data_IF_933008305182
#
_entry.id   IF_933008305182
#
_cell.length_a   1.000
_cell.length_b   1.000
_cell.length_c   1.000
_cell.angle_alpha   90.00
_cell.angle_beta   90.00
_cell.angle_gamma   90.00
#
_symmetry.space_group_name_H-M   'P 1'
#
loop_
_entity.id
_entity.type
_entity.pdbx_description
1 polymer ?
#
# COMPACT_ATOMS: atom_id res chain seq x y z
N UNK A 1 100.12 22.09 20.94
CA UNK A 1 100.00 23.23 20.19
C UNK A 1 98.25 22.71 19.97
N UNK A 2 97.52 23.01 19.77
CA UNK A 2 95.93 22.39 19.53
C UNK A 2 95.09 22.62 20.27
N UNK A 3 94.26 23.43 20.16
CA UNK A 3 92.64 23.80 21.39
C UNK A 3 91.67 22.99 21.38
N UNK A 4 91.49 22.28 22.67
CA UNK A 4 90.26 21.78 23.02
C UNK A 4 89.19 22.33 23.27
N UNK A 5 87.91 22.79 22.20
CA UNK A 5 87.10 23.54 22.46
C UNK A 5 85.48 22.02 22.82
N UNK A 6 85.19 22.33 23.91
CA UNK A 6 83.87 22.18 24.00
C UNK A 6 82.39 21.92 23.55
N UNK A 7 81.49 21.88 22.42
CA UNK A 7 80.32 21.81 22.36
C UNK A 7 79.53 20.72 22.64
N UNK A 8 77.97 21.12 22.99
CA UNK A 8 77.26 20.54 23.62
C UNK A 8 76.57 19.31 23.20
N UNK A 9 76.36 18.29 23.10
CA UNK A 9 75.28 17.49 22.62
C UNK A 9 73.73 18.49 21.98
N UNK A 10 73.26 18.18 21.24
CA UNK A 10 72.06 18.47 20.56
C UNK A 10 71.33 17.31 19.99
N UNK A 11 69.95 17.02 20.73
CA UNK A 11 69.09 15.50 20.27
C UNK A 11 68.14 16.28 19.47
N UNK A 12 68.66 15.71 18.41
CA UNK A 12 67.55 15.58 17.34
C UNK A 12 66.44 14.45 17.62
N UNK A 13 64.99 14.73 17.94
CA UNK A 13 64.15 13.84 17.73
C UNK A 13 63.57 13.82 16.48
N UNK A 14 63.50 13.21 15.74
CA UNK A 14 62.69 13.57 14.02
C UNK A 14 61.24 12.97 14.18
N UNK A 15 60.51 13.57 14.04
CA UNK A 15 59.09 14.07 13.83
C UNK A 15 58.66 12.91 12.54
N UNK A 16 58.26 12.09 12.77
CA UNK A 16 57.37 11.66 11.36
C UNK A 16 56.23 11.46 11.64
N UNK A 17 55.80 12.57 10.03
CA UNK A 17 54.30 12.92 9.67
C UNK A 17 53.90 12.12 9.91
N UNK A 18 52.76 11.73 9.57
CA UNK A 18 51.90 10.38 8.75
C UNK A 18 51.20 11.37 7.67
N UNK A 19 51.32 10.88 6.80
CA UNK A 19 50.72 11.74 5.67
C UNK A 19 49.47 10.50 5.43
N UNK A 20 47.89 10.96 6.18
CA UNK A 20 46.79 10.21 5.97
C UNK A 20 46.16 10.90 4.23
N UNK A 21 46.45 10.25 3.48
CA UNK A 21 45.14 10.32 2.62
C UNK A 21 43.84 10.53 2.77
N UNK A 22 43.57 11.48 3.02
CA UNK A 22 41.22 11.69 3.01
C UNK A 22 41.47 11.54 1.73
N UNK A 23 40.44 10.40 1.43
CA UNK A 23 39.54 10.06 0.58
C UNK A 23 38.60 11.14 0.80
N UNK A 24 38.66 12.56 -0.08
CA UNK A 24 37.37 13.29 -0.06
C UNK A 24 36.05 12.43 -0.34
N UNK A 25 35.13 13.05 0.40
CA UNK A 25 33.56 12.26 -0.24
C UNK A 25 33.43 12.85 -1.61
N UNK A 26 33.26 12.10 -2.37
CA UNK A 26 32.76 12.74 -3.51
C UNK A 26 31.39 13.55 -3.88
N UNK A 27 30.52 14.45 -3.86
CA UNK A 27 29.59 15.06 -3.91
C UNK A 27 29.00 14.60 -5.18
N UNK A 28 27.79 13.28 -5.22
CA UNK A 28 27.35 13.44 -6.14
C UNK A 28 25.85 13.84 -5.86
N UNK A 29 25.93 14.86 -6.65
CA UNK A 29 24.86 16.01 -7.07
C UNK A 29 24.07 15.10 -8.09
N UNK A 30 23.28 13.83 -7.65
CA UNK A 30 21.84 13.17 -8.60
C UNK A 30 20.69 14.00 -8.46
N UNK A 31 20.99 15.56 -9.05
CA UNK A 31 20.19 16.82 -9.33
C UNK A 31 20.01 16.05 -10.73
N UNK A 32 18.20 15.34 -10.93
CA UNK A 32 17.89 15.03 -11.90
C UNK A 32 17.43 16.73 -12.37
N UNK A 33 18.14 17.60 -13.24
CA UNK A 33 17.49 18.97 -13.61
C UNK A 33 16.15 18.94 -14.73
N UNK A 34 15.77 17.47 -14.73
CA UNK A 34 14.85 17.10 -15.20
C UNK A 34 13.02 17.92 -15.14
N UNK A 35 12.74 18.69 -15.30
CA UNK A 35 11.31 18.92 -15.55
C UNK A 35 10.63 17.45 -16.03
N UNK A 36 10.75 16.80 -15.50
CA UNK A 36 9.46 15.38 -15.03
C UNK A 36 8.19 15.94 -14.51
N UNK A 37 7.20 15.85 -14.84
CA UNK A 37 5.73 16.89 -14.66
C UNK A 37 5.67 15.02 -13.27
N UNK A 38 5.86 14.13 -13.37
CA UNK A 38 5.70 13.39 -12.60
C UNK A 38 6.08 13.08 -11.31
N UNK A 39 7.09 13.79 -11.07
CA UNK A 39 7.95 13.34 -9.84
C UNK A 39 8.21 15.22 -9.75
N UNK A 40 7.82 15.91 -8.84
CA UNK A 40 7.92 16.91 -8.25
C UNK A 40 9.97 17.08 -7.83
N UNK A 41 10.19 18.15 -7.76
CA UNK A 41 11.76 18.36 -7.03
C UNK A 41 11.29 17.83 -5.38
N UNK A 42 11.76 16.91 -5.36
CA UNK A 42 11.77 16.63 -3.95
C UNK A 42 12.78 16.24 -3.00
N UNK A 43 13.16 17.69 -2.39
CA UNK A 43 14.79 17.74 -2.11
C UNK A 43 14.98 17.11 -1.41
N UNK A 44 16.52 16.61 -2.20
CA UNK A 44 17.36 15.16 -1.66
C UNK A 44 17.94 15.87 -0.33
N UNK A 45 17.86 15.77 0.91
CA UNK A 45 18.65 16.44 1.51
C UNK A 45 19.19 15.02 2.15
N UNK A 46 20.29 15.89 2.66
CA UNK A 46 21.80 14.47 3.44
C UNK A 46 20.97 14.37 5.09
N UNK A 47 20.77 13.19 5.43
CA UNK A 47 21.00 12.68 7.03
C UNK A 47 22.24 12.07 7.49
N UNK A 48 22.59 12.71 8.50
CA UNK A 48 24.06 11.36 9.18
C UNK A 48 23.91 10.43 9.69
N UNK A 49 24.14 8.80 9.09
CA UNK A 49 24.06 7.54 9.70
C UNK A 49 23.26 7.94 11.42
N UNK A 50 24.23 8.94 12.35
CA UNK A 50 23.68 8.51 14.01
C UNK A 50 22.36 9.68 13.70
N UNK A 51 21.74 10.67 12.89
CA UNK A 51 20.39 11.23 13.32
C UNK A 51 19.30 10.49 12.86
N UNK A 52 19.83 9.47 11.86
CA UNK A 52 18.67 8.71 11.42
C UNK A 52 18.58 7.43 12.20
N UNK A 53 19.62 6.68 13.34
CA UNK A 53 19.50 5.80 13.79
C UNK A 53 18.90 6.85 15.27
N UNK A 54 19.19 7.44 15.87
CA UNK A 54 18.26 8.24 16.34
C UNK A 54 16.61 8.77 16.39
N UNK A 55 16.19 8.62 15.06
CA UNK A 55 15.50 9.12 14.91
C UNK A 55 14.20 8.72 15.01
N UNK A 56 14.33 6.91 15.26
CA UNK A 56 13.14 5.97 15.53
C UNK A 56 12.65 6.55 17.40
N UNK A 57 13.60 6.72 18.03
CA UNK A 57 13.36 7.02 19.70
C UNK A 57 12.76 8.43 20.00
N UNK A 58 13.47 9.35 18.56
CA UNK A 58 13.08 10.75 19.10
C UNK A 58 11.79 10.98 18.08
N UNK A 59 11.03 10.01 16.87
CA UNK A 59 9.40 10.11 16.58
C UNK A 59 8.69 9.12 17.42
N UNK A 60 9.10 8.18 18.13
CA UNK A 60 8.17 7.75 19.07
C UNK A 60 8.29 6.36 17.82
N UNK A 61 8.51 5.82 17.10
CA UNK A 61 8.13 5.01 15.90
C UNK A 61 8.00 3.55 16.35
N UNK A 62 6.74 3.17 16.23
CA UNK A 62 6.10 2.08 17.08
C UNK A 62 5.23 1.37 15.60
N UNK A 63 4.65 -0.03 15.67
CA UNK A 63 4.07 -0.76 15.34
C UNK A 63 2.21 -0.29 15.55
N UNK A 64 1.44 -0.44 14.50
CA UNK A 64 0.00 -0.04 15.30
C UNK A 64 -0.77 -1.45 13.73
N UNK A 65 -1.47 -1.53 14.73
CA UNK A 65 -2.64 -3.11 14.07
C UNK A 65 -3.67 -1.99 13.59
N UNK A 66 -4.11 -1.48 12.23
CA UNK A 66 -5.06 -1.07 11.79
C UNK A 66 -6.25 -1.88 11.39
N UNK A 67 -6.44 -3.51 11.32
CA UNK A 67 -7.68 -3.92 10.91
C UNK A 67 -8.05 -4.59 12.58
N UNK A 68 -7.22 -4.58 13.67
CA UNK A 68 -7.51 -4.78 15.14
C UNK A 68 -8.52 -3.80 15.54
N UNK A 69 -8.96 -2.47 14.67
CA UNK A 69 -9.69 -1.29 15.30
C UNK A 69 -10.99 -1.20 14.49
N UNK A 70 -11.43 -1.97 13.38
CA UNK A 70 -12.52 -1.68 12.67
C UNK A 70 -13.27 -3.01 12.35
N UNK A 71 -13.84 -3.04 12.16
CA UNK A 71 -14.99 -4.41 10.67
C UNK A 71 -15.21 -3.95 9.65
N UNK A 72 -14.79 -4.36 8.28
CA UNK A 72 -15.01 -3.47 7.16
C UNK A 72 -15.73 -4.75 6.52
N UNK A 73 -16.48 -4.25 5.72
CA UNK A 73 -17.21 -5.33 4.58
C UNK A 73 -17.55 -4.93 3.27
N UNK A 74 -17.54 -5.49 2.39
CA UNK A 74 -17.85 -5.26 0.73
C UNK A 74 -18.71 -6.26 0.10
N UNK A 75 -20.03 -6.61 -0.64
CA UNK A 75 -20.46 -7.31 -1.63
C UNK A 75 -19.61 -8.15 -2.59
N UNK A 76 -19.01 -9.19 -2.58
CA UNK A 76 -18.47 -9.85 -3.71
C UNK A 76 -19.53 -9.96 -4.83
N UNK A 77 -18.31 -9.37 -6.07
CA UNK A 77 -19.31 -10.24 -7.65
C UNK A 77 -19.39 -11.63 -7.56
N UNK A 78 -18.95 -12.49 -7.16
CA UNK A 78 -19.43 -14.18 -7.22
C UNK A 78 -18.80 -14.64 -5.37
N UNK A 79 -19.66 -14.96 -4.87
CA UNK A 79 -19.84 -15.75 -3.86
C UNK A 79 -18.96 -17.21 -3.28
N UNK A 80 -18.22 -17.26 -2.41
CA UNK A 80 -17.42 -18.55 -2.61
C UNK A 80 -18.01 -18.86 -0.56
N UNK A 81 -19.09 -20.02 -1.38
CA UNK A 81 -20.12 -20.61 0.20
C UNK A 81 -19.25 -22.12 0.34
N UNK A 82 -18.05 -22.81 -0.25
CA UNK A 82 -17.58 -24.20 -0.13
C UNK A 82 -17.11 -24.01 1.29
N UNK A 83 -16.77 -25.23 2.07
CA UNK A 83 -16.63 -25.52 3.35
C UNK A 83 -15.33 -26.56 2.81
N UNK A 84 -14.21 -26.15 3.11
CA UNK A 84 -13.13 -27.52 3.37
C UNK A 84 -13.25 -28.07 4.41
N UNK A 85 -14.53 -28.36 5.40
CA UNK A 85 -14.46 -29.05 6.27
C UNK A 85 -13.62 -28.66 7.71
N UNK A 86 -13.89 -29.39 8.99
CA UNK A 86 -13.05 -28.84 9.98
C UNK A 86 -11.46 -29.21 10.04
N UNK A 87 -11.14 -30.14 9.19
CA UNK A 87 -9.65 -30.58 9.16
C UNK A 87 -9.00 -29.04 8.57
N UNK A 88 -9.47 -28.05 7.73
CA UNK A 88 -8.95 -27.42 6.82
C UNK A 88 -9.53 -25.98 7.40
N UNK A 89 -10.65 -25.63 8.33
CA UNK A 89 -10.85 -24.81 9.21
C UNK A 89 -11.76 -23.90 8.37
N UNK A 90 -12.21 -23.49 7.14
CA UNK A 90 -12.70 -23.20 5.93
C UNK A 90 -14.28 -23.12 6.22
N UNK A 91 -15.03 -22.31 6.39
CA UNK A 91 -16.70 -22.71 6.67
C UNK A 91 -17.29 -22.21 5.54
N UNK A 92 -16.87 -21.13 4.43
CA UNK A 92 -17.16 -20.47 3.96
C UNK A 92 -17.03 -19.00 4.12
N UNK A 93 -17.53 -17.79 3.57
CA UNK A 93 -17.57 -16.42 3.70
C UNK A 93 -18.33 -16.09 5.26
N UNK A 94 -18.10 -15.03 5.27
CA UNK A 94 -18.61 -15.01 6.42
C UNK A 94 -19.60 -13.49 6.65
N UNK A 95 -20.54 -13.48 6.36
CA UNK A 95 -21.84 -12.37 6.41
C UNK A 95 -21.54 -11.15 7.26
N UNK A 96 -21.44 -9.78 6.81
CA UNK A 96 -21.02 -8.75 7.26
C UNK A 96 -22.10 -8.44 8.59
N UNK A 97 -21.23 -8.38 10.22
CA UNK A 97 -21.61 -7.99 11.31
C UNK A 97 -22.41 -6.64 11.32
N UNK A 98 -21.83 -5.67 10.31
CA UNK A 98 -22.22 -4.19 10.33
C UNK A 98 -20.45 -3.84 10.49
N UNK A 99 -20.39 -3.15 9.27
CA UNK A 99 -19.25 -2.43 8.91
C UNK A 99 -19.19 -1.12 9.98
N UNK A 100 -18.01 -0.47 10.49
CA UNK A 100 -17.31 0.59 11.60
C UNK A 100 -16.76 1.30 10.59
N UNK A 101 -16.49 1.43 9.40
CA UNK A 101 -15.44 1.90 8.61
C UNK A 101 -16.28 3.20 7.76
N UNK A 102 -17.43 2.83 7.66
CA UNK A 102 -17.96 4.12 6.84
C UNK A 102 -18.37 4.19 5.16
N UNK A 103 -17.86 3.11 4.62
CA UNK A 103 -17.24 2.91 3.56
C UNK A 103 -19.12 1.69 3.10
N UNK A 104 -19.10 2.08 1.66
CA UNK A 104 -20.46 1.35 1.18
C UNK A 104 -20.17 -0.40 1.02
N UNK A 105 -20.86 -0.83 1.79
CA UNK A 105 -20.90 -2.21 2.35
C UNK A 105 -21.54 -2.94 0.77
N UNK A 106 -21.91 -2.34 -0.03
CA UNK A 106 -23.23 -3.33 -0.86
C UNK A 106 -24.46 -3.47 -0.53
N UNK A 107 -25.18 -2.88 0.65
CA UNK A 107 -26.35 -3.35 1.24
C UNK A 107 -27.26 -3.25 -0.02
N UNK A 108 -27.40 -2.83 -0.61
CA UNK A 108 -27.81 -3.16 -2.21
C UNK A 108 -26.69 -3.56 -3.26
N UNK A 109 -26.59 -4.10 -4.32
CA UNK A 109 -25.62 -3.94 -5.40
C UNK A 109 -25.36 -3.15 -6.18
N UNK A 110 -23.95 -3.14 -6.00
CA UNK A 110 -23.00 -1.52 -6.54
C UNK A 110 -23.60 -1.27 -8.19
N UNK A 111 -23.22 -0.49 -8.51
CA UNK A 111 -23.93 0.10 -9.75
C UNK A 111 -23.03 -1.07 -10.94
N UNK A 112 -21.47 -1.37 -10.47
CA UNK A 112 -20.91 -2.08 -11.40
C UNK A 112 -21.27 -3.46 -11.22
N UNK A 113 -21.95 -3.65 -10.16
CA UNK A 113 -23.16 -4.69 -10.64
C UNK A 113 -24.24 -5.06 -11.39
N UNK A 114 -24.66 -3.91 -11.99
CA UNK A 114 -25.49 -4.09 -12.77
C UNK A 114 -25.21 -4.88 -14.45
N UNK A 115 -25.85 -6.16 -14.42
CA UNK A 115 -25.86 -6.40 -15.31
C UNK A 115 -25.35 -8.15 -14.72
N UNK A 116 -25.08 -8.29 -13.56
CA UNK A 116 -24.55 -9.54 -12.92
C UNK A 116 -26.09 -11.05 -13.17
N UNK A 117 -25.30 -11.71 -13.80
CA UNK A 117 -26.33 -13.09 -14.04
C UNK A 117 -27.01 -13.83 -12.51
N UNK A 118 -27.82 -14.73 -12.51
CA UNK A 118 -27.97 -15.25 -11.59
C UNK A 118 -26.83 -16.66 -11.42
N UNK A 119 -26.61 -16.72 -9.95
CA UNK A 119 -26.72 -16.07 -9.36
C UNK A 119 -26.07 -14.98 -8.16
N UNK A 120 -25.60 -14.62 -9.54
CA UNK A 120 -24.57 -13.31 -8.95
C UNK A 120 -25.07 -11.53 -8.86
N UNK A 121 -24.60 -10.93 -8.30
CA UNK A 121 -23.63 -10.66 -6.71
C UNK A 121 -23.98 -11.53 -5.79
N UNK A 122 -22.94 -11.33 -4.75
CA UNK A 122 -23.36 -12.34 -3.22
C UNK A 122 -24.87 -11.76 -3.32
N UNK A 123 -25.57 -12.22 -2.22
CA UNK A 123 -26.82 -11.85 -2.11
C UNK A 123 -26.85 -10.75 -0.80
N UNK A 124 -25.88 -10.29 -0.23
CA UNK A 124 -25.37 -9.46 0.69
C UNK A 124 -24.03 -9.78 1.01
N UNK A 125 -23.53 -8.31 1.91
CA UNK A 125 -22.62 -7.90 2.20
C UNK A 125 -21.60 -9.36 3.06
N UNK A 126 -20.18 -9.31 2.64
CA UNK A 126 -19.83 -10.47 3.53
C UNK A 126 -18.02 -9.37 4.40
N UNK A 127 -17.59 -9.87 5.59
CA UNK A 127 -17.03 -9.37 6.22
C UNK A 127 -15.63 -9.85 5.37
N UNK A 128 -14.69 -8.32 5.23
CA UNK A 128 -13.38 -8.74 5.29
C UNK A 128 -12.48 -8.90 5.92
N UNK A 129 -12.46 -10.55 6.07
CA UNK A 129 -11.82 -11.67 7.10
C UNK A 129 -10.11 -11.73 6.98
N UNK A 130 -9.67 -11.51 5.85
CA UNK A 130 -7.68 -11.39 5.35
C UNK A 130 -7.56 -10.49 4.99
N UNK A 131 -6.18 -10.05 4.78
CA UNK A 131 -5.46 -9.35 4.01
C UNK A 131 -4.25 -9.83 3.31
N UNK A 132 -3.81 -9.71 2.20
CA UNK A 132 -2.99 -9.84 1.58
C UNK A 132 -2.08 -9.04 0.36
N UNK A 133 -0.69 -8.96 0.56
CA UNK A 133 -0.10 -7.73 -0.17
C UNK A 133 -0.47 -6.19 0.18
N UNK A 134 1.09 -5.85 0.04
CA UNK A 134 0.74 -4.25 0.53
C UNK A 134 1.07 -3.25 -0.12
N UNK A 135 0.42 -1.92 -0.48
CA UNK A 135 1.20 -0.87 -0.86
C UNK A 135 1.09 0.44 0.15
N UNK A 136 1.84 0.97 0.43
CA UNK A 136 2.11 2.60 1.39
C UNK A 136 2.41 3.67 0.30
N UNK A 137 1.88 4.66 0.06
CA UNK A 137 2.34 6.23 -0.99
C UNK A 137 2.33 6.93 0.54
N UNK A 138 3.66 7.83 0.64
CA UNK A 138 3.68 9.11 1.02
C UNK A 138 3.00 10.57 0.03
N UNK A 139 2.28 10.87 0.53
CA UNK A 139 2.01 12.15 -0.64
C UNK A 139 3.08 13.13 -0.53
N UNK A 140 3.50 14.10 -1.47
CA UNK A 140 4.44 14.61 -1.73
C UNK A 140 4.42 16.22 -1.41
N UNK A 141 2.64 16.51 -1.28
CA UNK A 141 2.05 17.79 -0.47
C UNK A 141 2.47 17.71 1.07
N UNK A 142 2.28 16.53 1.77
CA UNK A 142 2.48 16.54 3.30
C UNK A 142 3.15 15.24 3.92
N UNK A 143 3.94 15.20 4.01
CA UNK A 143 4.87 13.64 4.40
C UNK A 143 4.17 13.20 5.84
N UNK A 144 2.81 13.65 6.22
CA UNK A 144 2.05 13.43 7.26
C UNK A 144 0.84 12.08 6.94
N UNK A 145 0.36 13.08 5.77
CA UNK A 145 -0.37 12.27 4.99
C UNK A 145 -0.07 10.84 4.32
N UNK A 146 -0.35 9.78 4.36
CA UNK A 146 -0.09 8.48 4.23
C UNK A 146 -1.61 7.56 3.58
N UNK A 147 -1.60 6.91 2.00
CA UNK A 147 -2.18 5.88 2.06
C UNK A 147 -1.30 4.55 2.06
N UNK A 148 -2.31 3.86 2.68
CA UNK A 148 -1.82 2.00 2.64
C UNK A 148 -3.06 1.48 1.78
N UNK A 149 -2.91 0.30 0.89
CA UNK A 149 -3.86 -0.26 0.44
C UNK A 149 -3.03 -1.80 -0.01
N UNK A 150 -4.35 -2.79 0.43
CA UNK A 150 -4.45 -3.69 0.10
C UNK A 150 -5.25 -4.58 -0.11
N UNK A 151 -5.28 -5.94 -0.29
CA UNK A 151 -6.16 -7.16 -0.38
C UNK A 151 -6.95 -7.45 0.42
N UNK A 152 -8.40 -6.99 0.31
CA UNK A 152 -9.60 -7.17 1.16
C UNK A 152 -10.53 -8.39 1.02
N UNK A 153 -10.06 -9.72 1.73
CA UNK A 153 -10.94 -10.63 1.43
C UNK A 153 -11.97 -11.09 1.84
N UNK A 154 -13.15 -11.26 1.34
CA UNK A 154 -14.05 -11.83 1.60
C UNK A 154 -13.96 -13.57 1.97
N UNK A 155 -12.76 -14.60 1.04
CA UNK A 155 -12.89 -15.55 1.39
C UNK A 155 -11.29 -15.58 1.09
N UNK A 156 -10.37 -16.05 1.31
CA UNK A 156 -8.77 -16.39 1.52
C UNK A 156 -8.60 -17.68 0.75
N UNK A 157 -9.58 -18.53 1.02
CA UNK A 157 -9.32 -20.09 0.22
C UNK A 157 -10.31 -19.71 -1.02
N UNK A 158 -11.33 -18.81 -1.59
CA UNK A 158 -11.56 -19.23 -2.80
C UNK A 158 -10.86 -18.05 -3.38
N UNK A 159 -10.00 -17.01 -2.94
CA UNK A 159 -9.07 -16.12 -3.76
C UNK A 159 -9.79 -14.85 -3.44
N UNK A 160 -11.21 -14.74 -2.75
CA UNK A 160 -11.86 -13.71 -3.47
C UNK A 160 -11.87 -12.45 -2.49
N UNK A 161 -11.68 -11.58 -3.59
CA UNK A 161 -10.84 -9.75 -3.04
C UNK A 161 -11.60 -8.59 -3.36
N UNK A 162 -11.61 -7.80 -3.23
CA UNK A 162 -11.29 -6.04 -3.60
C UNK A 162 -10.15 -6.02 -2.90
N UNK A 163 -9.43 -4.25 -3.52
CA UNK A 163 -8.67 -3.73 -2.60
C UNK A 163 -9.60 -2.83 -1.73
N UNK A 164 -8.75 -3.19 -0.53
CA UNK A 164 -8.75 -1.80 0.63
C UNK A 164 -7.78 -0.93 0.86
N UNK A 165 -7.97 0.81 1.41
CA UNK A 165 -7.34 1.50 1.47
C UNK A 165 -7.54 2.05 2.94
N UNK A 166 -5.69 1.96 3.61
CA UNK A 166 -5.92 3.45 4.68
C UNK A 166 -5.59 4.32 4.35
N UNK A 167 -5.81 5.73 5.29
CA UNK A 167 -5.28 6.63 5.08
C UNK A 167 -5.37 7.26 6.40
N UNK A 168 -3.72 7.93 6.69
CA UNK A 168 -3.62 8.61 8.39
C UNK A 168 -2.55 10.06 7.56
N UNK A 169 -3.52 10.71 8.56
CA UNK A 169 -2.97 12.23 8.26
C UNK A 169 -1.59 12.68 9.40
N UNK A 170 -1.06 11.76 10.28
CA UNK A 170 0.16 12.03 11.83
C UNK A 170 0.41 11.59 10.91
N UNK A 171 1.46 11.22 9.78
CA UNK A 171 2.06 9.83 9.24
C UNK A 171 2.25 8.33 10.01
N UNK A 172 1.21 7.85 9.89
CA UNK A 172 0.96 6.28 10.39
C UNK A 172 0.45 5.92 11.73
N UNK A 173 0.42 7.05 12.42
CA UNK A 173 0.45 6.65 13.88
C UNK A 173 -1.23 6.16 14.22
N UNK A 174 -1.88 6.86 13.57
CA UNK A 174 -3.36 6.81 13.39
C UNK A 174 -3.81 6.53 11.73
N UNK A 175 -4.94 5.82 11.81
CA UNK A 175 -5.40 5.26 10.30
C UNK A 175 -7.09 5.13 10.61
N UNK A 176 -7.48 6.85 10.47
CA UNK A 176 -8.98 6.94 10.71
C UNK A 176 -9.70 6.62 10.30
N UNK A 177 -9.45 6.72 8.63
CA UNK A 177 -10.12 6.54 7.51
C UNK A 177 -9.74 5.24 6.48
N UNK A 178 -10.75 4.24 6.41
CA UNK A 178 -10.60 3.39 5.64
C UNK A 178 -11.73 2.73 4.68
N UNK A 179 -11.78 2.15 3.59
CA UNK A 179 -12.63 1.55 3.13
C UNK A 179 -12.14 0.58 1.91
N UNK A 180 -13.04 0.08 1.24
CA UNK A 180 -12.71 -0.56 -0.12
C UNK A 180 -12.38 0.30 -1.49
N UNK A 181 -11.23 0.69 -2.09
CA UNK A 181 -11.77 1.37 -3.37
C UNK A 181 -12.71 1.38 -4.27
N UNK A 182 -13.62 2.29 -4.63
CA UNK A 182 -14.90 1.57 -5.08
C UNK A 182 -14.61 1.59 -6.92
N UNK A 183 -15.66 1.11 -7.40
CA UNK A 183 -15.71 1.14 -9.11
C UNK A 183 -15.94 0.00 -10.10
N UNK A 184 -15.69 -1.01 -9.24
CA UNK A 184 -15.09 -2.57 -10.15
C UNK A 184 -15.70 -3.60 -9.27
N UNK A 185 -16.66 -3.43 -8.33
CA UNK A 185 -16.91 -4.03 -7.73
C UNK A 185 -18.10 -5.60 -8.37
N UNK A 186 -18.31 -5.18 -9.58
CA UNK A 186 -18.93 -5.96 -10.84
C UNK A 186 -17.55 -7.05 -11.45
N UNK A 187 -16.51 -6.27 -11.24
CA UNK A 187 -15.67 -7.86 -11.49
C UNK A 187 -15.24 -8.73 -9.86
N UNK A 188 -15.20 -9.76 -10.85
CA UNK A 188 -14.70 -10.95 -9.31
C UNK A 188 -13.67 -10.72 -8.89
N UNK A 189 -13.00 -10.25 -8.99
CA UNK A 189 -11.54 -9.88 -8.63
C UNK A 189 -10.49 -8.69 -9.17
N UNK A 190 -9.62 -8.14 -8.34
CA UNK A 190 -8.13 -7.71 -8.76
C UNK A 190 -6.87 -7.95 -8.69
N UNK A 191 -5.96 -6.90 -9.06
CA UNK A 191 -4.70 -7.28 -8.57
C UNK A 191 -4.02 -7.12 -7.54
N UNK A 192 -2.54 -7.27 -7.57
CA UNK A 192 -1.91 -6.62 -6.19
C UNK A 192 -1.75 -5.04 -6.34
N UNK A 193 -2.51 -4.36 -4.66
CA UNK A 193 -2.29 -2.68 -4.92
C UNK A 193 -0.89 -2.02 -5.50
N UNK A 194 -1.37 -1.53 -6.06
CA UNK A 194 -0.29 -0.08 -6.77
C UNK A 194 -1.08 1.19 -7.07
N UNK A 195 -0.42 2.01 -5.89
CA UNK A 195 -0.64 3.74 -5.53
C UNK A 195 0.36 4.36 -6.10
N UNK A 196 -0.03 5.77 -6.49
CA UNK A 196 0.46 7.02 -6.65
C UNK A 196 -0.09 8.06 -6.02
N UNK A 197 0.79 9.13 -5.52
CA UNK A 197 0.41 10.56 -5.41
C UNK A 197 0.79 11.16 -6.63
N UNK A 198 -0.10 12.03 -7.29
CA UNK A 198 0.64 13.36 -7.99
C UNK A 198 0.95 14.74 -7.33
N UNK A 199 1.38 15.69 -7.99
CA UNK A 199 2.19 16.84 -7.19
C UNK A 199 1.23 17.85 -6.74
N UNK A 200 -0.39 17.26 -6.44
CA UNK A 200 -1.19 17.56 -6.07
C UNK A 200 -1.81 17.16 -4.84
N UNK A 201 -1.10 16.13 -4.58
CA UNK A 201 -1.84 15.28 -3.55
C UNK A 201 -3.06 14.09 -3.90
N UNK A 202 -3.48 14.67 -4.87
CA UNK A 202 -4.55 13.38 -5.60
C UNK A 202 -3.94 11.54 -5.30
N UNK A 203 -4.16 11.17 -4.59
CA UNK A 203 -3.76 9.63 -4.85
C UNK A 203 -4.56 8.93 -6.20
N UNK A 204 -3.79 7.97 -6.52
CA UNK A 204 -4.23 7.29 -7.89
C UNK A 204 -4.13 5.77 -7.53
N UNK A 205 -5.19 5.02 -7.17
CA UNK A 205 -5.32 3.48 -7.27
C UNK A 205 -5.47 2.99 -8.45
N UNK A 206 -4.12 1.77 -9.20
CA UNK A 206 -4.08 1.34 -10.55
C UNK A 206 -5.28 0.41 -9.83
N UNK A 207 -6.10 -0.32 -11.13
CA UNK A 207 -7.16 -1.10 -10.67
C UNK A 207 -6.66 -2.23 -12.35
N UNK A 208 -6.43 -3.39 -12.11
CA UNK A 208 -6.10 -4.11 -12.98
C UNK A 208 -7.73 -5.70 -12.93
N UNK A 209 -8.39 -4.94 -12.21
CA UNK A 209 -10.00 -6.39 -12.14
C UNK A 209 -10.17 -7.04 -13.78
N UNK A 210 -10.36 -8.10 -12.75
CA UNK A 210 -11.03 -9.73 -14.01
C UNK A 210 -11.89 -9.98 -13.47
N UNK A 211 -12.46 -10.93 -14.68
CA UNK A 211 -13.89 -11.64 -14.05
C UNK A 211 -13.47 -13.39 -14.26
N UNK A 212 -13.54 -13.68 -12.55
CA UNK A 212 -13.68 -15.68 -13.18
C UNK A 212 -15.00 -16.34 -12.34
N UNK A 213 -15.30 -17.52 -12.48
CA UNK A 213 -16.50 -18.34 -11.90
C UNK A 213 -15.60 -19.30 -11.19
N UNK A 214 -16.15 -19.77 -10.10
CA UNK A 214 -16.22 -21.06 -9.28
C UNK A 214 -17.00 -21.97 -10.30
N UNK A 215 -16.06 -23.50 -11.22
CA UNK A 215 -17.12 -24.53 -11.43
C UNK A 215 -17.24 -25.33 -10.01
N UNK A 216 -17.72 -26.53 -10.68
CA UNK A 216 -18.51 -27.62 -9.88
C UNK A 216 -17.75 -27.93 -8.38
N UNK A 217 -16.49 -27.78 -9.03
CA UNK A 217 -15.50 -28.50 -8.27
C UNK A 217 -14.52 -27.26 -7.21
N UNK A 218 -15.34 -25.83 -7.48
CA UNK A 218 -14.63 -24.85 -6.41
C UNK A 218 -13.53 -24.33 -7.32
N UNK A 219 -13.27 -24.68 -8.04
CA UNK A 219 -11.45 -23.78 -8.54
C UNK A 219 -12.51 -22.64 -9.64
N UNK A 220 -11.51 -22.08 -9.62
CA UNK A 220 -11.33 -20.52 -10.79
C UNK A 220 -11.26 -21.32 -12.56
N UNK A 221 -12.26 -20.38 -13.27
CA UNK A 221 -12.14 -20.65 -14.80
C UNK A 221 -12.46 -19.64 -15.02
N UNK A 222 -11.66 -18.91 -16.37
CA UNK A 222 -11.61 -17.72 -16.82
C UNK A 222 -12.03 -17.83 -18.22
N UNK A 223 -13.30 -18.13 -18.31
CA UNK A 223 -13.84 -18.92 -20.01
C UNK A 223 -14.79 -17.39 -19.85
N UNK A 224 -14.55 -17.24 -21.43
CA UNK A 224 -15.30 -16.43 -22.47
C UNK A 224 -16.69 -17.11 -22.50
N UNK A 225 -17.72 -15.78 -22.49
CA UNK A 225 -19.15 -16.84 -22.18
C UNK A 225 -19.92 -16.86 -21.40
N UNK A 226 -19.12 -16.87 -20.04
CA UNK A 226 -19.68 -17.65 -18.99
C UNK A 226 -19.37 -16.56 -17.84
N UNK A 227 -18.76 -15.20 -18.11
CA UNK A 227 -18.90 -14.49 -16.86
C UNK A 227 -19.67 -13.92 -16.01
N UNK A 228 -19.92 -14.15 -14.97
CA UNK A 228 -20.61 -13.39 -13.80
C UNK A 228 -21.46 -12.60 -13.82
N UNK A 229 -20.66 -11.37 -14.44
CA UNK A 229 -21.07 -10.69 -15.03
C UNK A 229 -21.13 -9.78 -16.51
N UNK A 230 -22.02 -10.21 -17.42
CA UNK A 230 -21.72 -9.98 -18.87
C UNK A 230 -21.75 -8.48 -19.24
N UNK A 231 -22.31 -7.65 -18.01
CA UNK A 231 -22.71 -6.35 -18.28
C UNK A 231 -21.48 -5.72 -18.47
N UNK A 232 -20.26 -6.10 -18.09
CA UNK A 232 -18.86 -5.35 -18.12
C UNK A 232 -17.57 -6.35 -18.36
N UNK A 233 -16.99 -5.48 -19.38
CA UNK A 233 -15.70 -6.52 -19.95
C UNK A 233 -15.18 -7.77 -19.00
N UNK A 234 -14.30 -8.79 -19.43
CA UNK A 234 -14.23 -9.76 -18.35
C UNK A 234 -12.78 -9.61 -17.68
N UNK A 235 -12.02 -8.45 -18.74
CA UNK A 235 -11.25 -7.44 -17.83
C UNK A 235 -10.84 -6.01 -18.02
N UNK A 236 -9.99 -5.32 -17.12
CA UNK A 236 -9.79 -3.86 -17.49
C UNK A 236 -8.77 -3.38 -16.99
N UNK A 237 -8.21 -2.47 -17.71
CA UNK A 237 -7.20 -1.66 -17.17
C UNK A 237 -7.96 -0.39 -16.29
N UNK A 238 -7.89 -0.09 -15.30
CA UNK A 238 -8.57 1.22 -14.85
C UNK A 238 -7.57 1.89 -13.74
N UNK A 239 -8.16 3.24 -13.10
CA UNK A 239 -7.48 3.89 -11.99
C UNK A 239 -8.76 4.47 -11.17
N UNK A 240 -8.75 4.24 -10.12
CA UNK A 240 -9.59 5.29 -9.35
C UNK A 240 -9.06 6.12 -8.70
N UNK A 241 -9.38 7.51 -8.32
CA UNK A 241 -8.77 8.77 -7.59
C UNK A 241 -9.63 8.79 -6.88
N UNK A 242 -8.45 9.20 -5.47
CA UNK A 242 -8.97 9.63 -4.66
C UNK A 242 -8.59 11.28 -4.47
N UNK A 243 -9.66 12.00 -4.30
CA UNK A 243 -9.09 13.87 -4.52
C UNK A 243 -8.08 13.87 -3.08
N UNK A 244 -7.36 15.07 -3.49
CA UNK A 244 -6.83 15.98 -2.13
C UNK A 244 -7.93 15.96 -1.96
N UNK A 245 -7.86 16.56 -0.20
CA UNK A 245 -8.87 16.82 0.62
C UNK A 245 -10.02 15.77 0.94
N UNK A 246 -10.09 14.55 0.11
CA UNK A 246 -10.92 13.73 0.74
C UNK A 246 -11.27 13.44 2.02
N UNK A 247 -12.86 13.41 2.48
CA UNK A 247 -13.09 13.16 4.10
C UNK A 247 -13.57 11.84 4.24
N UNK A 248 -14.54 11.49 3.13
CA UNK A 248 -15.18 10.41 3.41
C UNK A 248 -14.42 8.95 3.16
N UNK A 249 -14.97 7.73 3.19
CA UNK A 249 -14.56 6.53 2.25
C UNK A 249 -15.02 6.57 1.22
N UNK A 250 -15.99 7.12 0.59
CA UNK A 250 -16.57 7.05 -0.79
C UNK A 250 -15.84 7.98 -1.39
N UNK A 251 -15.23 9.40 -1.00
CA UNK A 251 -14.88 10.12 -1.31
C UNK A 251 -13.72 9.70 -2.83
N UNK A 252 -14.11 9.24 -4.09
CA UNK A 252 -13.04 8.42 -5.19
C UNK A 252 -13.86 9.11 -6.48
N UNK A 253 -13.19 9.19 -7.27
CA UNK A 253 -13.53 9.24 -9.19
C UNK A 253 -13.41 8.16 -9.89
#
# INVERSE_FOLDING_TARGET
MGTRKRHPFALLIGIVLPVSLGLAPSLVNSASTGVDPGVGNVPQGTQSDQAYADSFAANHVSNVFVTNQQVSCYRPEVPFAVSNGPNDGYTGEVSCPGATTGENTGSVPYPSQAGSEFPYPAAGPKLATDHSESDIRVDPTNPKHLIGSTKWFASPEGYNHVLGFYESFDGGKTWPTMGHVPGYEGFTDNTDPVGAFDAFGNYYQALLPYQFFYDSTGHHRFEVGNEPNPGIPNEAVAVAVRKHGATLPTDWI
#
